data_IF_201379312094
#
_entry.id   IF_201379312094
#
_cell.length_a   1.000
_cell.length_b   1.000
_cell.length_c   1.000
_cell.angle_alpha   90.00
_cell.angle_beta   90.00
_cell.angle_gamma   90.00
#
_symmetry.space_group_name_H-M   'P 1'
#
loop_
_entity.id
_entity.type
_entity.pdbx_description
1 polymer ?
#
# COMPACT_ATOMS: atom_id res chain seq x y z
N UNK A 1 -13.06 -51.73 51.15
CA UNK A 1 -11.74 -50.53 50.75
C UNK A 1 -11.85 -49.77 49.92
N UNK A 2 -12.15 -48.38 50.09
CA UNK A 2 -12.68 -47.20 48.87
C UNK A 2 -10.87 -46.73 48.80
N UNK A 3 -10.59 -46.52 47.69
CA UNK A 3 -9.01 -46.31 46.86
C UNK A 3 -9.08 -44.85 47.00
N UNK A 4 -7.76 -44.29 47.42
CA UNK A 4 -7.52 -42.94 47.41
C UNK A 4 -7.64 -42.38 45.79
N UNK A 5 -7.20 -43.09 45.14
CA UNK A 5 -7.21 -42.35 43.90
C UNK A 5 -8.06 -41.71 42.93
N UNK A 6 -9.41 -41.86 43.40
CA UNK A 6 -10.62 -41.37 42.21
C UNK A 6 -10.89 -39.31 42.78
N UNK A 7 -9.95 -39.63 44.35
CA UNK A 7 -10.06 -37.88 44.65
C UNK A 7 -8.72 -37.28 44.05
N UNK A 8 -7.54 -38.20 43.79
CA UNK A 8 -6.70 -37.56 42.91
C UNK A 8 -6.48 -37.31 41.25
N UNK A 9 -7.90 -37.94 40.65
CA UNK A 9 -8.17 -37.58 39.36
C UNK A 9 -8.72 -36.56 38.79
N UNK A 10 -9.78 -36.54 40.23
CA UNK A 10 -10.95 -35.38 39.89
C UNK A 10 -10.01 -34.05 40.06
N UNK A 11 -8.77 -33.74 40.70
CA UNK A 11 -8.45 -32.22 41.24
C UNK A 11 -7.44 -32.35 39.61
N UNK A 12 -6.69 -33.39 38.75
CA UNK A 12 -6.19 -33.19 37.95
C UNK A 12 -6.96 -32.38 36.75
N UNK A 13 -7.98 -32.95 36.62
CA UNK A 13 -9.00 -32.84 35.72
C UNK A 13 -9.36 -31.05 36.03
N UNK A 14 -9.93 -30.57 36.95
CA UNK A 14 -10.38 -29.04 37.48
C UNK A 14 -8.97 -28.49 37.24
N UNK A 15 -7.76 -28.46 37.46
CA UNK A 15 -6.85 -27.57 36.42
C UNK A 15 -6.09 -27.43 35.05
N UNK A 16 -7.15 -27.81 34.38
CA UNK A 16 -7.21 -28.05 32.60
C UNK A 16 -7.98 -26.83 32.19
N UNK A 17 -9.11 -26.45 33.18
CA UNK A 17 -9.78 -25.57 32.60
C UNK A 17 -9.81 -24.45 32.93
N UNK A 18 -8.47 -23.56 33.78
CA UNK A 18 -7.89 -22.57 33.73
C UNK A 18 -6.62 -21.77 33.12
N UNK A 19 -6.75 -22.60 32.06
CA UNK A 19 -6.01 -21.61 31.27
C UNK A 19 -6.66 -20.81 30.80
N UNK A 20 -6.72 -19.22 31.07
CA UNK A 20 -7.18 -18.20 30.54
C UNK A 20 -6.64 -18.56 28.75
N UNK A 21 -8.17 -18.47 28.57
CA UNK A 21 -7.93 -18.50 26.71
C UNK A 21 -7.78 -17.16 26.53
N UNK A 22 -6.69 -16.75 26.78
CA UNK A 22 -6.03 -15.53 25.77
C UNK A 22 -6.26 -15.17 24.45
N UNK A 23 -7.54 -15.26 24.37
CA UNK A 23 -8.18 -14.78 23.33
C UNK A 23 -7.21 -13.27 23.14
N UNK A 24 -6.13 -12.98 22.30
CA UNK A 24 -5.36 -12.00 22.12
C UNK A 24 -6.51 -11.29 21.52
N UNK A 25 -7.54 -10.61 22.77
CA UNK A 25 -8.55 -9.12 22.09
C UNK A 25 -7.66 -8.65 21.29
N UNK A 26 -7.66 -8.44 20.16
CA UNK A 26 -6.98 -7.35 19.23
C UNK A 26 -7.89 -6.24 18.71
N UNK A 27 -8.17 -5.33 20.10
CA UNK A 27 -8.78 -4.49 20.40
C UNK A 27 -7.75 -3.24 20.57
N UNK A 28 -6.68 -3.29 20.14
CA UNK A 28 -5.94 -2.11 19.28
C UNK A 28 -5.85 -1.83 18.36
N UNK A 29 -7.20 -1.00 17.62
CA UNK A 29 -6.99 -0.71 16.13
C UNK A 29 -5.62 -0.10 15.44
N UNK A 30 -5.74 -0.77 14.92
CA UNK A 30 -4.42 -0.64 14.05
C UNK A 30 -4.52 1.20 13.56
N UNK A 31 -3.24 2.08 14.07
CA UNK A 31 -2.56 3.13 13.68
C UNK A 31 -2.85 3.35 11.94
N UNK A 32 -2.81 2.82 11.25
CA UNK A 32 -2.77 2.35 10.38
C UNK A 32 -4.55 2.71 9.76
N UNK A 33 -5.20 2.51 10.34
CA UNK A 33 -6.60 2.73 10.21
C UNK A 33 -6.87 3.85 9.86
N UNK A 34 -7.84 4.49 8.24
CA UNK A 34 -8.19 6.00 8.16
C UNK A 34 -8.46 6.11 6.79
N UNK A 35 -8.87 7.21 6.68
CA UNK A 35 -8.52 8.05 5.07
C UNK A 35 -7.26 8.58 5.30
N UNK A 36 -6.64 8.19 3.71
CA UNK A 36 -5.60 8.77 3.36
C UNK A 36 -5.29 9.87 1.77
N UNK A 37 -5.11 10.65 1.75
CA UNK A 37 -5.09 11.30 0.22
C UNK A 37 -3.28 11.52 0.00
N UNK A 38 -2.94 10.98 -0.87
CA UNK A 38 -1.23 10.93 -1.80
C UNK A 38 -1.24 12.40 -1.71
N UNK A 39 -0.19 13.15 -0.94
CA UNK A 39 0.48 13.98 -0.72
C UNK A 39 1.72 14.45 -1.42
N UNK A 40 2.00 13.88 -1.44
CA UNK A 40 3.35 13.65 -2.47
C UNK A 40 4.16 11.88 -2.40
N UNK A 41 4.26 11.92 -4.03
CA UNK A 41 5.06 10.50 -3.87
C UNK A 41 6.86 11.14 -5.49
N UNK A 42 8.01 10.90 -4.41
CA UNK A 42 8.99 11.05 -5.29
C UNK A 42 9.96 9.65 -4.82
N UNK A 43 10.60 10.04 -6.33
CA UNK A 43 11.59 8.61 -6.55
C UNK A 43 12.51 8.94 -5.18
N UNK A 44 12.81 7.55 -4.68
CA UNK A 44 13.86 7.62 -3.85
C UNK A 44 15.40 7.70 -4.03
N UNK A 45 15.45 7.07 -5.00
CA UNK A 45 16.65 6.35 -6.02
C UNK A 45 16.95 7.04 -7.40
N UNK A 46 17.64 7.10 -8.29
CA UNK A 46 17.61 7.55 -9.96
C UNK A 46 17.54 6.29 -10.02
N UNK A 47 15.86 6.36 -11.27
CA UNK A 47 16.28 5.55 -12.28
C UNK A 47 16.54 5.43 -13.53
N UNK A 48 17.35 4.52 -13.82
CA UNK A 48 18.04 4.68 -15.53
C UNK A 48 17.15 4.01 -16.33
N UNK A 49 16.77 4.72 -17.31
CA UNK A 49 16.02 4.16 -18.81
C UNK A 49 16.06 4.59 -19.90
N UNK A 50 16.66 3.73 -20.93
CA UNK A 50 17.18 3.39 -21.98
C UNK A 50 16.18 4.45 -23.14
N UNK A 51 17.31 5.83 -23.54
CA UNK A 51 16.26 6.65 -24.50
C UNK A 51 16.84 6.38 -25.79
N UNK A 52 16.45 7.15 -26.80
CA UNK A 52 17.05 7.31 -28.88
C UNK A 52 17.84 7.85 -28.34
N UNK A 53 17.33 9.18 -28.15
CA UNK A 53 18.84 10.18 -28.14
C UNK A 53 19.80 10.05 -27.57
N UNK A 54 19.84 9.89 -26.38
CA UNK A 54 21.30 9.51 -25.40
C UNK A 54 21.53 8.41 -25.14
N UNK A 55 20.82 7.30 -25.17
CA UNK A 55 20.90 5.81 -24.63
C UNK A 55 20.31 5.67 -23.65
N UNK A 56 21.29 5.51 -21.99
CA UNK A 56 20.90 5.32 -21.28
C UNK A 56 21.05 6.67 -20.11
N UNK A 57 19.77 7.31 -19.75
CA UNK A 57 19.21 8.42 -19.05
C UNK A 57 18.65 8.31 -17.36
N UNK A 58 19.44 8.35 -16.53
CA UNK A 58 18.83 8.53 -15.10
C UNK A 58 17.48 9.12 -15.24
N UNK A 59 16.86 9.23 -14.29
CA UNK A 59 15.50 9.61 -14.38
C UNK A 59 16.20 10.46 -12.67
N UNK A 60 16.26 11.60 -12.08
CA UNK A 60 16.71 12.31 -11.20
C UNK A 60 16.38 11.49 -9.67
N UNK A 61 16.81 11.01 -8.55
CA UNK A 61 16.18 10.96 -7.00
C UNK A 61 15.65 12.19 -7.31
N UNK A 62 13.95 12.49 -6.16
CA UNK A 62 13.72 12.98 -6.36
C UNK A 62 12.72 13.41 -7.20
N UNK A 63 12.72 13.50 -8.32
CA UNK A 63 11.42 13.07 -9.61
C UNK A 63 10.15 13.29 -8.87
N UNK A 64 8.80 14.16 -8.90
CA UNK A 64 7.87 13.95 -8.51
C UNK A 64 6.93 13.12 -9.15
N UNK A 65 6.27 12.34 -9.00
CA UNK A 65 5.64 11.67 -9.31
C UNK A 65 3.79 11.29 -8.92
N UNK A 66 3.90 12.61 -8.12
CA UNK A 66 2.09 12.52 -7.28
C UNK A 66 1.27 12.85 -8.25
N UNK A 67 1.28 13.70 -9.07
CA UNK A 67 0.14 13.80 -10.39
C UNK A 67 0.00 12.78 -10.63
N UNK A 68 1.16 11.78 -11.33
CA UNK A 68 0.87 10.49 -12.10
C UNK A 68 -0.45 9.58 -11.51
N UNK A 69 0.12 9.28 -10.26
CA UNK A 69 -0.35 8.67 -9.32
C UNK A 69 -1.94 9.11 -9.17
N UNK A 70 -1.93 10.21 -8.59
CA UNK A 70 -3.13 10.65 -8.18
C UNK A 70 -4.32 11.21 -9.63
N UNK A 71 -4.05 10.95 -10.83
CA UNK A 71 -4.54 10.86 -12.15
C UNK A 71 -5.22 9.39 -12.18
N UNK A 72 -3.78 8.58 -11.43
CA UNK A 72 -4.43 6.92 -11.44
C UNK A 72 -5.44 6.55 -11.01
N UNK A 73 -5.61 7.13 -9.56
CA UNK A 73 -6.59 6.48 -9.09
C UNK A 73 -7.71 7.32 -8.70
N UNK A 74 -7.47 9.01 -9.52
CA UNK A 74 -8.76 9.62 -9.95
C UNK A 74 -9.68 8.88 -11.13
N UNK A 75 -8.76 8.27 -11.68
CA UNK A 75 -9.74 6.85 -12.70
C UNK A 75 -10.39 6.13 -12.38
N UNK A 76 -9.56 5.44 -11.30
CA UNK A 76 -10.25 4.23 -11.26
C UNK A 76 -11.48 4.19 -10.30
N UNK A 77 -11.77 5.75 -9.98
CA UNK A 77 -12.87 5.73 -9.07
C UNK A 77 -13.58 6.71 -9.93
N UNK A 78 -13.48 7.47 -11.07
CA UNK A 78 -14.38 8.13 -11.59
C UNK A 78 -14.20 9.66 -11.11
N UNK A 79 -12.97 9.67 -10.21
CA UNK A 79 -13.36 10.52 -9.29
C UNK A 79 -12.83 12.96 -9.83
N UNK A 80 -13.38 13.54 -9.56
CA UNK A 80 -13.62 15.12 -10.45
C UNK A 80 -12.51 15.96 -9.99
N UNK A 81 -11.52 15.24 -8.88
CA UNK A 81 -10.41 16.11 -8.28
C UNK A 81 -10.09 15.24 -7.43
N UNK A 82 -8.66 15.72 -6.95
CA UNK A 82 -7.21 14.80 -6.87
C UNK A 82 -7.87 15.16 -5.04
N UNK A 83 -8.35 15.96 -4.21
CA UNK A 83 -8.24 16.17 -3.37
C UNK A 83 -9.70 15.68 -2.11
N UNK A 84 -10.83 14.89 -3.25
CA UNK A 84 -11.63 14.48 -3.11
C UNK A 84 -11.46 12.64 -3.17
N UNK A 85 -10.43 12.65 -3.82
CA UNK A 85 -9.73 10.95 -3.87
C UNK A 85 -9.15 11.16 -2.16
N UNK A 86 -9.68 9.62 -2.38
CA UNK A 86 -8.58 8.76 -0.89
C UNK A 86 -8.21 7.43 -1.43
N UNK A 87 -7.54 6.91 -0.11
CA UNK A 87 -7.53 5.40 0.11
C UNK A 87 -8.00 5.25 1.45
N UNK A 88 -8.81 4.23 1.55
CA UNK A 88 -9.40 3.56 2.73
C UNK A 88 -8.81 2.59 3.52
N UNK A 89 -8.13 2.77 4.50
CA UNK A 89 -7.85 1.53 5.17
C UNK A 89 -8.78 1.33 5.95
N UNK A 90 -9.68 0.30 6.46
CA UNK A 90 -10.55 -0.27 7.08
C UNK A 90 -10.40 -1.08 8.47
N UNK A 91 -11.35 -1.25 9.12
CA UNK A 91 -10.52 -2.25 10.35
C UNK A 91 -10.82 -4.01 10.23
N UNK A 92 -11.38 -4.10 8.83
CA UNK A 92 -11.56 -5.22 8.40
C UNK A 92 -10.86 -5.89 7.71
N UNK A 93 -9.50 -4.84 7.15
CA UNK A 93 -8.53 -5.11 6.57
C UNK A 93 -8.82 -5.02 5.08
N UNK A 94 -10.20 -4.15 4.55
CA UNK A 94 -10.52 -3.80 3.33
C UNK A 94 -10.06 -2.84 2.85
N UNK A 95 -9.31 -2.54 1.77
CA UNK A 95 -8.94 -1.52 1.01
C UNK A 95 -10.19 -0.87 0.26
N UNK A 96 -9.83 0.54 0.30
CA UNK A 96 -11.14 0.97 -0.51
C UNK A 96 -10.31 2.12 -1.52
N UNK A 97 -10.67 2.33 -2.89
CA UNK A 97 -10.36 3.81 -3.27
C UNK A 97 -12.00 4.67 -3.56
N UNK A 98 -11.53 5.52 -2.63
CA UNK A 98 -13.29 6.52 -2.81
C UNK A 98 -12.77 7.98 -3.37
N UNK A 99 -14.24 8.27 -4.16
CA UNK A 99 -13.89 10.10 -4.14
C UNK A 99 -15.17 10.41 -3.17
N UNK A 100 -15.34 11.56 -2.63
CA UNK A 100 -15.82 12.16 -1.70
C UNK A 100 -17.32 12.53 -2.28
N UNK A 101 -18.74 12.23 -1.82
CA UNK A 101 -19.96 12.31 -2.29
C UNK A 101 -20.29 11.81 -3.78
N UNK A 102 -18.96 10.31 -3.81
CA UNK A 102 -19.38 9.38 -5.20
C UNK A 102 -19.12 8.13 -5.20
N UNK A 103 -18.67 7.53 -6.43
CA UNK A 103 -17.88 5.75 -6.06
C UNK A 103 -17.13 5.43 -5.50
N UNK A 104 -17.46 4.31 -4.21
CA UNK A 104 -16.41 3.72 -3.74
C UNK A 104 -15.55 2.39 -4.67
N UNK A 105 -14.51 2.24 -4.86
CA UNK A 105 -14.05 0.67 -5.40
C UNK A 105 -13.71 -0.21 -4.19
N UNK A 106 -13.94 -1.20 -4.09
CA UNK A 106 -13.35 -2.16 -3.67
C UNK A 106 -11.91 -2.63 -4.09
N UNK A 107 -11.10 -2.01 -4.04
CA UNK A 107 -9.27 -2.19 -4.23
C UNK A 107 -8.54 -3.54 -3.54
N UNK A 108 -8.95 -4.30 -2.73
CA UNK A 108 -8.32 -5.18 -2.09
C UNK A 108 -8.37 -5.41 -1.03
N UNK A 109 -7.03 -5.91 -0.32
CA UNK A 109 -7.03 -6.23 1.16
C UNK A 109 -6.19 -5.02 1.28
N UNK A 110 -5.98 -4.84 2.99
CA UNK A 110 -4.63 -4.67 3.14
C UNK A 110 -4.20 -5.19 4.81
N UNK A 111 -2.85 -5.42 4.83
CA UNK A 111 -2.18 -6.15 6.03
C UNK A 111 -1.09 -5.20 6.85
N UNK A 112 -1.53 -5.34 8.29
CA UNK A 112 0.20 -4.46 9.19
C UNK A 112 0.79 -5.50 9.39
N UNK A 113 2.21 -5.65 8.65
CA UNK A 113 3.13 -6.80 8.61
C UNK A 113 3.92 -6.38 10.38
N UNK A 114 4.02 -4.79 10.51
CA UNK A 114 4.70 -4.39 11.78
C UNK A 114 4.13 -3.33 11.98
N UNK A 115 4.32 -2.64 12.96
CA UNK A 115 4.48 -0.56 13.49
C UNK A 115 5.01 -0.19 12.48
N UNK A 116 6.26 -0.69 11.75
CA UNK A 116 6.19 0.35 10.45
C UNK A 116 6.35 0.13 9.24
N UNK A 117 5.54 -1.09 8.79
CA UNK A 117 5.29 -1.50 7.22
C UNK A 117 3.58 -2.19 7.63
N UNK A 118 3.25 -1.82 6.34
CA UNK A 118 1.82 -2.32 6.10
C UNK A 118 2.03 -2.85 4.32
N UNK A 119 1.50 -3.57 4.35
CA UNK A 119 1.16 -4.14 3.00
C UNK A 119 -0.18 -4.49 2.16
N UNK A 120 0.00 -3.52 1.16
CA UNK A 120 -1.36 -3.44 0.37
C UNK A 120 -1.49 -4.34 -0.79
N UNK A 121 -2.57 -5.34 -0.83
CA UNK A 121 -3.40 -6.34 -2.24
C UNK A 121 -3.90 -5.83 -2.80
N UNK A 122 -3.57 -4.83 -4.06
CA UNK A 122 -4.32 -4.50 -4.56
C UNK A 122 -4.88 -5.12 -5.89
N UNK A 123 -6.15 -5.17 -6.44
CA UNK A 123 -6.96 -6.31 -7.22
C UNK A 123 -6.48 -5.40 -8.52
N UNK A 124 -6.85 -5.90 -9.57
CA UNK A 124 -6.96 -5.63 -10.95
C UNK A 124 -7.65 -4.68 -11.55
N UNK A 125 -9.51 -4.65 -10.19
CA UNK A 125 -10.10 -3.67 -10.60
C UNK A 125 -9.49 -2.23 -10.29
N UNK A 126 -8.31 -2.23 -9.64
CA UNK A 126 -7.99 -0.80 -8.82
C UNK A 126 -7.36 -0.40 -9.88
N UNK A 127 -6.26 -1.33 -10.76
CA UNK A 127 -5.28 -0.84 -11.07
C UNK A 127 -5.38 -1.74 -12.45
N UNK A 128 -6.24 -1.11 -13.63
CA UNK A 128 -6.41 -2.10 -15.02
C UNK A 128 -5.73 -2.71 -15.87
N UNK A 129 -4.40 -1.32 -15.69
CA UNK A 129 -3.08 -1.97 -15.83
C UNK A 129 -2.32 -3.02 -15.79
N UNK A 130 -2.53 -3.82 -14.90
CA UNK A 130 -2.28 -4.62 -13.87
C UNK A 130 -3.51 -6.07 -14.09
N UNK A 131 -3.44 -7.05 -14.73
CA UNK A 131 -4.78 -8.21 -14.73
C UNK A 131 -4.51 -8.74 -13.90
N UNK A 132 -3.46 -8.84 -13.05
CA UNK A 132 -3.16 -10.47 -11.58
C UNK A 132 -3.36 -9.28 -10.52
N UNK A 133 -3.53 -7.92 -10.67
CA UNK A 133 -3.43 -6.72 -9.32
C UNK A 133 -2.26 -6.59 -9.26
N UNK A 134 -1.85 -5.70 -8.24
CA UNK A 134 -0.13 -5.74 -7.76
C UNK A 134 -0.41 -5.60 -5.75
N UNK A 135 1.02 -6.16 -5.76
CA UNK A 135 1.33 -5.78 -4.07
C UNK A 135 2.30 -4.91 -3.88
N UNK A 136 1.77 -4.12 -2.84
CA UNK A 136 2.54 -2.83 -2.63
C UNK A 136 3.08 -2.92 -0.83
N UNK A 137 4.20 -3.18 -0.65
CA UNK A 137 5.20 -3.07 0.55
C UNK A 137 5.29 -1.86 0.90
N UNK A 138 5.00 -0.87 1.84
CA UNK A 138 5.22 0.11 2.53
C UNK A 138 5.90 0.02 3.63
N UNK A 139 7.26 0.20 4.05
CA UNK A 139 8.26 0.04 4.98
C UNK A 139 9.10 1.44 5.30
N UNK A 140 9.31 1.35 6.52
CA UNK A 140 10.16 2.69 6.75
C UNK A 140 9.07 3.67 7.29
N UNK A 141 7.61 3.36 7.42
CA UNK A 141 6.71 4.21 7.91
C UNK A 141 6.89 5.14 9.05
N UNK A 142 6.59 6.49 9.26
CA UNK A 142 6.56 7.26 10.67
C UNK A 142 4.82 7.87 10.33
N UNK A 143 4.03 8.02 11.43
CA UNK A 143 3.42 8.39 11.26
C UNK A 143 3.24 9.66 12.68
N UNK A 144 2.19 10.55 11.99
CA UNK A 144 2.17 11.76 12.66
C UNK A 144 0.42 12.34 12.97
N UNK A 145 0.29 13.47 13.79
CA UNK A 145 -1.29 13.76 13.82
C UNK A 145 -1.43 14.21 12.23
N UNK A 146 -0.65 14.32 11.43
CA UNK A 146 -1.05 15.08 9.37
C UNK A 146 -0.64 13.37 8.66
N UNK A 147 -0.77 12.57 9.37
CA UNK A 147 -0.33 11.18 8.15
C UNK A 147 0.31 10.10 8.84
N UNK A 148 1.09 9.78 6.99
CA UNK A 148 2.02 8.96 6.84
C UNK A 148 2.89 9.21 5.98
N UNK A 149 4.06 8.57 6.59
CA UNK A 149 5.47 8.68 5.32
C UNK A 149 5.82 7.55 5.53
N UNK A 150 6.26 6.86 4.16
CA UNK A 150 7.37 5.73 4.14
C UNK A 150 8.25 5.39 2.84
N UNK A 151 8.14 4.28 2.59
CA UNK A 151 9.14 4.15 1.26
C UNK A 151 8.21 2.73 1.11
N UNK A 152 7.73 2.23 -0.86
CA UNK A 152 7.80 1.71 -1.41
C UNK A 152 8.49 1.01 -2.66
N UNK A 153 8.58 -0.26 -3.11
CA UNK A 153 8.33 0.03 -4.49
C UNK A 153 7.45 -0.39 -5.25
N UNK A 154 7.16 0.47 -6.20
CA UNK A 154 6.58 0.58 -7.57
C UNK A 154 6.65 -0.09 -8.83
N UNK A 155 6.30 -1.04 -9.55
CA UNK A 155 6.19 -1.46 -11.19
C UNK A 155 5.97 -0.21 -11.84
N UNK A 156 6.59 -0.03 -12.57
CA UNK A 156 6.30 1.47 -13.41
C UNK A 156 6.50 1.03 -14.83
N UNK A 157 5.18 0.83 -15.63
CA UNK A 157 5.08 0.49 -17.02
C UNK A 157 5.30 1.41 -18.00
N UNK A 158 6.29 1.11 -18.96
CA UNK A 158 6.40 1.31 -20.10
C UNK A 158 6.16 3.36 -20.48
N UNK A 159 4.59 3.00 -20.31
CA UNK A 159 3.78 4.20 -20.85
C UNK A 159 3.96 5.54 -19.51
N UNK A 160 4.15 4.84 -18.57
CA UNK A 160 4.36 5.60 -16.95
C UNK A 160 5.64 6.31 -17.03
N UNK A 161 6.39 5.88 -17.67
CA UNK A 161 7.99 6.31 -17.81
C UNK A 161 8.22 7.15 -18.72
N UNK A 162 7.61 6.82 -20.05
CA UNK A 162 7.30 7.79 -21.59
C UNK A 162 6.41 9.37 -20.84
N UNK A 163 5.28 8.98 -19.97
CA UNK A 163 4.57 10.37 -19.70
C UNK A 163 5.46 10.75 -18.27
N UNK A 164 6.93 10.69 -17.42
CA UNK A 164 7.76 10.93 -17.06
C UNK A 164 8.60 11.76 -17.76
N UNK A 165 8.96 11.25 -19.11
CA UNK A 165 9.75 11.57 -19.63
C UNK A 165 9.59 12.70 -20.61
N UNK A 166 7.73 12.67 -21.29
CA UNK A 166 7.21 13.65 -21.81
C UNK A 166 7.48 14.97 -21.31
N UNK A 167 7.72 15.60 -19.87
CA UNK A 167 8.20 16.49 -18.94
C UNK A 167 10.20 17.06 -19.61
N UNK A 168 10.59 16.15 -20.71
CA UNK A 168 11.70 16.54 -21.06
C UNK A 168 11.64 15.91 -22.32
N UNK A 169 12.18 16.37 -23.46
CA UNK A 169 12.38 15.97 -24.82
C UNK A 169 13.10 14.88 -24.96
N UNK A 170 12.47 13.90 -24.36
CA UNK A 170 13.51 12.35 -24.50
C UNK A 170 12.52 11.65 -24.96
N UNK A 171 12.49 10.26 -25.78
CA UNK A 171 11.98 9.42 -26.11
C UNK A 171 12.75 7.95 -25.55
N UNK A 172 11.38 7.40 -25.22
CA UNK A 172 11.79 6.48 -24.16
C UNK A 172 12.37 5.10 -25.47
N UNK A 173 13.22 4.25 -25.47
CA UNK A 173 14.15 3.50 -26.60
C UNK A 173 12.95 2.59 -26.88
N UNK A 174 12.73 2.17 -28.33
CA UNK A 174 11.90 0.97 -28.33
C UNK A 174 12.31 -0.29 -27.83
N UNK A 175 13.51 -0.55 -27.05
CA UNK A 175 13.83 -1.29 -26.62
C UNK A 175 14.05 -1.84 -25.20
N UNK A 176 13.65 -0.45 -24.31
CA UNK A 176 13.03 -0.16 -23.26
C UNK A 176 12.28 -1.28 -22.31
N UNK A 177 12.79 -2.25 -21.19
CA UNK A 177 12.00 -3.11 -20.73
C UNK A 177 10.25 -2.65 -20.40
N UNK A 178 9.54 -3.48 -20.01
CA UNK A 178 8.02 -3.44 -20.01
C UNK A 178 7.65 -2.71 -18.51
N UNK A 179 8.52 -3.45 -17.39
CA UNK A 179 8.02 -2.83 -16.51
C UNK A 179 9.37 -2.07 -15.79
N UNK A 180 9.83 -1.38 -15.07
CA UNK A 180 10.92 -0.58 -13.97
C UNK A 180 10.40 -0.98 -12.81
N UNK A 181 11.19 -1.60 -11.77
CA UNK A 181 10.72 -1.48 -10.46
C UNK A 181 11.60 -0.12 -10.01
N UNK A 182 10.84 1.06 -9.32
CA UNK A 182 11.32 2.33 -8.92
C UNK A 182 11.07 2.41 -7.34
N UNK A 183 11.94 2.57 -6.81
CA UNK A 183 11.65 2.93 -4.94
C UNK A 183 11.34 4.67 -4.93
N UNK A 184 10.28 4.66 -4.21
CA UNK A 184 9.72 5.64 -3.99
C UNK A 184 9.15 6.00 -2.57
N UNK A 185 9.50 7.20 -1.85
CA UNK A 185 9.46 7.75 -0.49
C UNK A 185 8.04 8.68 -0.84
N UNK A 186 6.82 8.02 -0.20
CA UNK A 186 5.40 8.52 -0.33
C UNK A 186 5.10 9.04 0.98
N UNK A 187 4.46 10.40 0.65
CA UNK A 187 3.36 11.03 1.85
C UNK A 187 1.67 10.82 2.11
N UNK A 188 1.48 10.30 3.12
CA UNK A 188 -0.19 10.59 2.91
C UNK A 188 -0.55 11.40 3.77
N UNK A 189 -1.43 11.73 3.64
CA UNK A 189 -1.86 13.40 4.97
C UNK A 189 -3.45 12.54 4.92
N UNK A 190 -3.59 12.49 6.00
CA UNK A 190 -4.89 11.78 6.98
C UNK A 190 -5.93 13.28 6.67
N UNK A 191 -7.07 12.50 5.93
CA UNK A 191 -7.92 12.85 5.76
C UNK A 191 -9.17 13.46 6.90
#
# INVERSE_FOLDING_TARGET
MKTPYFKLLAAMFALVVLVPNCKKDKTSSSEFIGNYVISNATLAEALMVPTVELGSVPIPAGTNITQLIQASLLSAVNCSSADKSYVELREDFSLYLSCEGANQLNAGTWEEVSSTSLKLNMNSTAIPSSPTGIVLTVTDITTDQTGLTGKTTVPLTKTMIAGILAAIPLTLSPTAQDVYLAKFSVKFNKK
#
